data_IF_538387286069
#
_entry.id   IF_538387286069
#
_cell.length_a   1.000
_cell.length_b   1.000
_cell.length_c   1.000
_cell.angle_alpha   90.00
_cell.angle_beta   90.00
_cell.angle_gamma   90.00
#
_symmetry.space_group_name_H-M   'P 1'
#
loop_
_entity.id
_entity.type
_entity.pdbx_description
1 polymer ?
#
# COMPACT_ATOMS: atom_id res chain seq x y z
N UNK A 1 -44.30 -24.67 1.78
CA UNK A 1 -44.05 -23.59 0.66
C UNK A 1 -42.96 -24.21 -0.05
N UNK A 2 -43.42 -24.46 -1.36
CA UNK A 2 -42.15 -25.30 -2.08
C UNK A 2 -41.74 -24.07 -2.97
N UNK A 3 -40.31 -23.84 -2.50
CA UNK A 3 -39.54 -23.02 -3.32
C UNK A 3 -38.66 -23.99 -4.42
N UNK A 4 -38.74 -23.23 -5.45
CA UNK A 4 -38.24 -23.25 -6.82
C UNK A 4 -36.93 -22.82 -6.99
N UNK A 5 -35.80 -23.68 -6.98
CA UNK A 5 -34.16 -23.26 -7.73
C UNK A 5 -34.46 -22.52 -9.12
N UNK A 6 -33.80 -21.29 -9.53
CA UNK A 6 -33.06 -21.40 -11.09
C UNK A 6 -32.38 -22.18 -11.37
N UNK A 7 -31.84 -22.98 -12.38
CA UNK A 7 -31.13 -23.13 -13.54
C UNK A 7 -29.89 -22.55 -13.61
N UNK A 8 -28.94 -23.17 -13.43
CA UNK A 8 -27.36 -22.18 -13.77
C UNK A 8 -27.19 -22.73 -15.57
N UNK A 9 -26.77 -21.80 -15.92
CA UNK A 9 -26.02 -22.12 -17.32
C UNK A 9 -24.76 -23.22 -17.26
N UNK A 10 -24.44 -23.97 -18.28
CA UNK A 10 -23.38 -24.72 -18.32
C UNK A 10 -22.15 -24.04 -18.87
N UNK A 11 -20.93 -23.90 -18.57
CA UNK A 11 -20.06 -23.34 -18.62
C UNK A 11 -18.70 -24.72 -19.79
N UNK A 12 -18.58 -24.22 -20.96
CA UNK A 12 -17.91 -25.23 -21.60
C UNK A 12 -17.08 -24.68 -21.33
N UNK A 13 -15.94 -26.08 -21.02
CA UNK A 13 -14.44 -26.34 -21.29
C UNK A 13 -14.15 -26.11 -22.71
N UNK A 14 -13.47 -25.14 -22.90
CA UNK A 14 -11.80 -25.35 -23.96
C UNK A 14 -10.85 -24.76 -23.84
N UNK A 15 -10.25 -26.00 -23.61
CA UNK A 15 -8.73 -25.92 -23.22
C UNK A 15 -8.16 -24.97 -24.38
N UNK A 16 -7.05 -24.16 -23.70
CA UNK A 16 -5.63 -23.71 -24.48
C UNK A 16 -4.90 -24.33 -24.00
N UNK A 17 -4.06 -25.40 -24.91
CA UNK A 17 -3.01 -26.33 -24.58
C UNK A 17 -1.54 -25.13 -25.10
N UNK A 18 -0.59 -25.39 -23.98
CA UNK A 18 0.82 -24.59 -23.97
C UNK A 18 1.77 -24.90 -25.58
N UNK A 19 2.67 -23.97 -26.14
CA UNK A 19 3.28 -24.23 -26.91
C UNK A 19 4.68 -22.82 -26.31
N UNK A 20 6.01 -24.02 -25.90
CA UNK A 20 7.46 -23.99 -24.97
C UNK A 20 7.76 -23.37 -26.40
N UNK A 21 8.35 -22.39 -26.60
CA UNK A 21 9.45 -22.13 -27.94
C UNK A 21 10.99 -21.75 -27.36
N UNK A 22 11.84 -22.97 -27.24
CA UNK A 22 13.41 -22.92 -26.89
C UNK A 22 14.13 -22.62 -28.39
N UNK A 23 15.00 -21.21 -28.00
CA UNK A 23 15.42 -20.48 -28.99
C UNK A 23 16.95 -20.45 -28.36
N UNK A 24 17.95 -21.39 -28.80
CA UNK A 24 19.56 -21.16 -28.27
C UNK A 24 20.02 -20.25 -29.13
N UNK A 25 21.40 -19.99 -28.30
CA UNK A 25 22.75 -19.55 -29.43
C UNK A 25 22.58 -17.74 -29.95
N UNK A 26 23.45 -16.74 -29.46
CA UNK A 26 24.13 -15.83 -30.55
C UNK A 26 25.48 -15.60 -29.44
N UNK A 27 26.28 -16.34 -29.69
CA UNK A 27 27.86 -15.34 -28.99
C UNK A 27 28.32 -14.86 -29.92
N UNK A 28 29.00 -13.30 -29.81
CA UNK A 28 29.61 -12.66 -30.80
C UNK A 28 30.21 -11.76 -29.45
N UNK A 29 31.74 -12.07 -29.73
CA UNK A 29 32.41 -10.63 -29.00
C UNK A 29 33.46 -10.38 -30.34
N UNK A 30 33.35 -9.49 -30.80
CA UNK A 30 35.30 -9.18 -30.79
C UNK A 30 35.17 -6.98 -31.06
N UNK A 31 36.28 -6.74 -30.37
CA UNK A 31 37.21 -5.53 -30.85
C UNK A 31 36.44 -3.77 -30.90
N UNK A 32 37.02 -3.35 -29.90
CA UNK A 32 37.93 -2.35 -30.16
C UNK A 32 38.27 -1.82 -31.08
N UNK A 33 38.19 -0.16 -31.27
CA UNK A 33 38.77 1.09 -31.66
C UNK A 33 38.58 2.05 -31.08
N UNK A 34 39.75 2.37 -31.05
CA UNK A 34 40.16 4.06 -30.12
C UNK A 34 40.24 4.80 -31.32
N UNK A 35 40.21 6.34 -31.05
CA UNK A 35 40.43 7.35 -31.50
C UNK A 35 40.50 8.32 -30.48
N UNK A 36 41.15 9.12 -30.94
CA UNK A 36 41.67 10.27 -29.75
C UNK A 36 41.69 11.29 -30.57
N UNK A 37 41.44 12.50 -30.13
CA UNK A 37 42.05 14.09 -30.32
C UNK A 37 42.00 14.91 -28.65
N UNK A 38 42.44 15.03 -28.75
CA UNK A 38 42.85 16.39 -27.65
C UNK A 38 43.24 17.49 -28.42
N UNK A 39 42.72 18.78 -28.18
CA UNK A 39 43.43 19.62 -27.38
C UNK A 39 42.43 21.08 -27.81
N UNK A 40 41.89 22.15 -27.67
CA UNK A 40 42.37 23.07 -26.18
C UNK A 40 41.69 24.33 -25.92
N UNK A 41 41.80 24.91 -24.72
CA UNK A 41 40.54 25.88 -24.22
C UNK A 41 40.39 27.03 -24.82
N UNK A 42 39.33 27.86 -24.58
CA UNK A 42 39.45 29.47 -23.79
C UNK A 42 38.25 29.56 -22.72
N UNK A 43 39.24 29.65 -21.32
CA UNK A 43 38.04 30.71 -20.42
C UNK A 43 38.32 31.96 -20.14
N UNK A 44 38.03 33.19 -19.70
CA UNK A 44 36.83 33.16 -18.78
C UNK A 44 35.52 34.48 -19.07
N UNK A 45 34.92 34.29 -19.02
CA UNK A 45 33.87 35.42 -17.73
C UNK A 45 32.94 36.19 -18.63
N UNK A 46 31.47 36.40 -17.99
CA UNK A 46 30.54 37.58 -17.91
C UNK A 46 29.30 36.62 -18.05
N UNK A 47 28.43 37.22 -16.80
CA UNK A 47 26.68 37.32 -16.92
C UNK A 47 25.75 36.65 -17.20
N UNK A 48 24.42 37.00 -16.62
CA UNK A 48 23.47 36.11 -16.42
C UNK A 48 22.68 35.61 -17.25
N UNK A 49 21.75 34.88 -16.87
CA UNK A 49 20.17 34.23 -17.87
C UNK A 49 19.73 33.43 -17.17
N UNK A 50 19.25 34.03 -15.96
CA UNK A 50 17.84 32.60 -15.20
C UNK A 50 17.00 32.75 -17.12
N UNK A 51 16.82 31.48 -16.95
CA UNK A 51 15.60 30.74 -17.73
C UNK A 51 14.90 29.41 -16.71
N UNK A 52 14.68 29.30 -15.86
CA UNK A 52 13.87 28.42 -15.26
C UNK A 52 12.95 28.01 -16.57
N UNK A 53 12.85 26.92 -16.89
CA UNK A 53 11.61 26.02 -17.56
C UNK A 53 10.73 26.24 -16.24
N UNK A 54 9.57 26.78 -16.32
CA UNK A 54 8.19 26.97 -15.97
C UNK A 54 8.25 25.81 -15.77
N UNK A 55 7.28 25.44 -14.48
CA UNK A 55 7.27 23.76 -14.16
C UNK A 55 5.88 23.43 -14.72
N UNK A 56 5.42 22.75 -15.54
CA UNK A 56 4.38 22.55 -15.68
C UNK A 56 2.86 22.89 -14.85
N UNK A 57 2.13 23.81 -15.14
CA UNK A 57 1.28 24.35 -13.88
C UNK A 57 0.55 22.41 -13.83
N UNK A 58 0.76 22.63 -12.65
CA UNK A 58 0.05 20.83 -11.62
C UNK A 58 -1.25 21.49 -11.50
N UNK A 59 -2.49 20.54 -12.00
CA UNK A 59 -3.78 20.19 -11.83
C UNK A 59 -3.79 20.99 -10.80
N UNK A 60 -4.94 21.50 -10.21
CA UNK A 60 -5.21 21.85 -8.88
C UNK A 60 -5.82 20.41 -8.34
N UNK A 61 -6.04 19.57 -8.66
CA UNK A 61 -6.83 18.52 -8.16
C UNK A 61 -5.11 17.75 -7.79
N UNK A 62 -4.76 17.48 -8.10
CA UNK A 62 -3.46 17.32 -8.05
C UNK A 62 -2.85 17.53 -6.46
N UNK A 63 -2.92 19.04 -6.27
CA UNK A 63 -2.39 19.69 -5.21
C UNK A 63 -3.05 19.16 -3.90
N UNK A 64 -4.40 19.36 -3.83
CA UNK A 64 -5.46 18.98 -2.65
C UNK A 64 -4.81 17.74 -2.11
N UNK A 65 -4.30 16.61 -3.47
CA UNK A 65 -4.81 15.15 -3.13
C UNK A 65 -3.44 15.20 -2.32
N UNK A 66 -2.37 15.22 -2.86
CA UNK A 66 -0.74 15.69 -2.26
C UNK A 66 -0.76 16.12 -0.88
N UNK A 67 -1.68 17.10 -0.62
CA UNK A 67 -1.50 17.80 0.74
C UNK A 67 -2.31 17.00 1.32
N UNK A 68 -3.50 16.44 1.21
CA UNK A 68 -4.34 15.50 2.28
C UNK A 68 -2.98 13.99 2.29
N UNK A 69 -2.48 13.47 1.38
CA UNK A 69 -1.78 12.42 1.76
C UNK A 69 -0.46 13.19 2.85
N UNK A 70 0.23 14.49 2.63
CA UNK A 70 0.82 15.12 3.37
C UNK A 70 0.66 15.08 4.89
N UNK A 71 -0.92 15.66 4.85
CA UNK A 71 -1.63 15.58 6.13
C UNK A 71 -1.63 14.13 7.13
N UNK A 72 -1.76 13.13 6.20
CA UNK A 72 -1.65 12.20 6.91
C UNK A 72 -0.08 11.67 7.44
N UNK A 73 0.78 12.29 6.59
CA UNK A 73 1.78 11.48 7.06
C UNK A 73 2.49 12.22 8.22
N UNK A 74 1.86 13.55 8.65
CA UNK A 74 1.84 14.34 10.05
C UNK A 74 1.07 13.50 11.13
N UNK A 75 0.37 13.01 10.86
CA UNK A 75 -0.67 12.28 12.36
C UNK A 75 0.58 11.34 12.80
N UNK A 76 0.06 11.19 14.35
CA UNK A 76 0.63 10.52 15.21
C UNK A 76 0.87 9.07 14.48
N UNK A 77 1.43 8.18 14.85
CA UNK A 77 1.52 6.74 15.03
C UNK A 77 0.65 6.23 15.47
N UNK A 78 -0.27 5.02 14.62
CA UNK A 78 -0.91 4.37 15.57
C UNK A 78 -0.06 3.27 16.88
N UNK A 79 -0.64 2.75 17.68
CA UNK A 79 0.28 2.73 18.84
C UNK A 79 -0.82 1.71 19.49
N UNK A 80 -1.82 1.75 19.11
CA UNK A 80 -2.77 0.28 19.77
C UNK A 80 -3.31 -0.13 18.74
N UNK A 81 -4.46 -1.33 18.88
CA UNK A 81 -5.62 -1.66 17.97
C UNK A 81 -6.45 -1.55 18.07
N UNK A 82 -7.93 -1.32 18.55
CA UNK A 82 -9.19 -1.80 18.66
C UNK A 82 -10.21 -2.41 17.50
N UNK A 83 -10.90 -2.82 18.08
CA UNK A 83 -12.41 -3.00 17.64
C UNK A 83 -13.10 -2.21 17.75
N UNK A 84 -13.71 -1.78 16.16
CA UNK A 84 -14.85 -0.24 15.77
C UNK A 84 -15.92 -1.55 15.94
N UNK A 85 -17.20 -0.92 16.32
CA UNK A 85 -18.41 -1.86 16.32
C UNK A 85 -18.92 -1.78 14.85
N UNK A 86 -19.51 -2.65 14.25
CA UNK A 86 -20.34 -2.48 12.95
C UNK A 86 -22.03 -2.87 13.26
N UNK A 87 -21.89 -3.60 14.54
CA UNK A 87 -23.20 -3.70 14.93
C UNK A 87 -22.72 -4.14 16.09
N UNK A 88 -24.11 -4.68 16.85
CA UNK A 88 -24.01 -5.79 18.42
C UNK A 88 -22.46 -6.81 18.23
N UNK A 89 -22.69 -7.56 17.06
CA UNK A 89 -21.88 -8.48 17.27
C UNK A 89 -20.63 -8.80 16.66
N UNK A 90 -20.59 -7.71 15.21
CA UNK A 90 -19.67 -7.67 14.55
C UNK A 90 -18.71 -6.29 14.56
N UNK A 91 -17.04 -6.61 14.93
CA UNK A 91 -16.33 -4.86 14.70
C UNK A 91 -15.02 -5.42 13.61
N UNK A 92 -14.88 -4.36 13.16
CA UNK A 92 -13.91 -4.05 12.43
C UNK A 92 -12.19 -3.95 12.93
N UNK A 93 -11.41 -4.63 13.74
CA UNK A 93 -10.31 -4.45 13.71
C UNK A 93 -9.23 -3.74 13.26
N UNK A 94 -9.13 -2.70 13.66
CA UNK A 94 -8.39 -0.82 13.18
C UNK A 94 -7.01 -0.92 14.54
N UNK A 95 -6.10 -0.50 13.53
CA UNK A 95 -4.94 0.16 14.59
C UNK A 95 -5.96 2.09 14.68
N UNK A 96 -5.01 2.16 16.20
CA UNK A 96 -5.78 3.24 16.46
C UNK A 96 -4.78 3.82 17.32
N UNK A 97 -5.14 5.34 18.15
CA UNK A 97 -4.24 5.82 18.60
C UNK A 97 -4.16 5.45 20.05
N UNK A 98 -2.82 5.42 21.18
CA UNK A 98 -2.99 4.61 22.12
C UNK A 98 -3.71 5.32 23.22
N UNK A 99 -4.51 4.64 24.32
CA UNK A 99 -5.29 5.35 25.35
C UNK A 99 -6.25 6.07 24.64
N UNK A 100 -6.85 6.06 23.44
CA UNK A 100 -7.92 7.05 22.95
C UNK A 100 -8.88 5.80 22.02
N UNK A 101 -10.02 6.37 21.77
CA UNK A 101 -11.35 5.93 20.85
C UNK A 101 -10.77 6.16 19.32
N UNK A 102 -9.70 7.08 19.34
CA UNK A 102 -9.65 7.30 17.79
C UNK A 102 -8.73 6.49 16.97
N UNK A 103 -9.22 6.25 15.70
CA UNK A 103 -8.97 5.53 14.54
C UNK A 103 -7.93 6.23 13.77
N UNK A 104 -7.60 8.10 14.14
CA UNK A 104 -7.36 8.94 13.62
C UNK A 104 -5.67 8.83 13.51
N UNK A 105 -4.54 8.08 13.04
CA UNK A 105 -3.24 8.19 13.13
C UNK A 105 -3.19 7.33 11.47
N UNK A 106 -1.55 7.00 11.90
CA UNK A 106 -0.89 6.78 10.95
C UNK A 106 -0.02 5.55 11.13
N UNK A 107 0.13 4.95 9.77
CA UNK A 107 1.80 3.60 9.58
C UNK A 107 2.40 3.36 8.10
N UNK A 108 3.13 3.42 8.59
CA UNK A 108 4.37 4.32 7.17
C UNK A 108 5.95 3.45 7.21
N UNK A 109 6.51 3.17 6.63
CA UNK A 109 8.01 2.66 6.43
C UNK A 109 8.68 3.27 7.48
N UNK A 110 9.29 2.06 8.27
CA UNK A 110 10.28 2.34 9.27
C UNK A 110 9.29 2.25 10.50
N UNK A 111 8.16 2.45 10.60
CA UNK A 111 7.29 2.01 11.74
C UNK A 111 7.84 0.90 12.40
N UNK A 112 8.30 0.73 13.24
CA UNK A 112 8.28 -0.50 14.41
C UNK A 112 8.20 -0.38 15.92
N UNK A 113 7.74 -1.53 16.53
CA UNK A 113 7.32 -1.19 17.63
C UNK A 113 7.83 -0.16 19.24
N UNK A 114 8.97 0.91 18.39
CA UNK A 114 9.90 1.95 18.53
C UNK A 114 10.15 3.21 17.50
N UNK A 115 8.85 3.87 17.25
CA UNK A 115 9.12 5.10 16.68
C UNK A 115 10.21 6.30 17.28
N UNK A 116 11.41 5.47 17.80
CA UNK A 116 12.22 6.59 18.85
C UNK A 116 12.80 5.68 20.06
N UNK A 117 12.92 6.55 21.03
CA UNK A 117 13.46 5.63 21.97
C UNK A 117 11.86 5.08 23.11
N UNK A 118 11.17 5.72 22.75
CA UNK A 118 9.97 5.51 23.45
C UNK A 118 8.94 4.62 23.75
N UNK A 119 8.97 3.20 24.06
CA UNK A 119 8.03 1.89 23.52
C UNK A 119 7.02 2.25 24.74
N UNK A 120 5.90 3.21 24.82
CA UNK A 120 4.54 3.36 25.39
C UNK A 120 3.59 2.72 24.20
N UNK A 121 2.62 2.06 24.69
CA UNK A 121 1.63 1.58 23.71
C UNK A 121 2.09 -0.33 23.36
N UNK A 122 1.25 -0.66 22.68
CA UNK A 122 1.54 -1.25 21.47
C UNK A 122 1.37 -1.17 19.90
N UNK A 123 2.68 -0.69 19.26
CA UNK A 123 2.43 -0.23 18.08
C UNK A 123 2.84 -1.37 16.95
N UNK A 124 3.34 -2.49 17.37
CA UNK A 124 3.35 -3.88 16.85
C UNK A 124 2.10 -4.46 16.82
N UNK A 125 0.70 -4.20 17.59
CA UNK A 125 -0.33 -4.74 17.68
C UNK A 125 -1.34 -4.09 16.65
N UNK A 126 -0.52 -2.46 16.18
CA UNK A 126 -1.27 -1.78 15.48
C UNK A 126 -1.36 -2.36 14.18
N UNK A 127 0.29 -2.60 13.74
CA UNK A 127 0.82 -3.29 12.55
C UNK A 127 0.66 -4.00 12.25
N UNK A 128 0.17 -5.21 13.18
CA UNK A 128 0.05 -6.86 13.14
C UNK A 128 -1.43 -6.48 12.45
N UNK A 129 -2.32 -6.03 13.27
CA UNK A 129 -4.15 -5.80 12.48
C UNK A 129 -3.82 -5.69 11.22
N UNK A 130 -3.19 -4.62 10.99
CA UNK A 130 -2.79 -4.33 9.32
C UNK A 130 -2.44 -5.39 8.62
N UNK A 131 -1.58 -5.99 8.87
CA UNK A 131 -1.20 -7.53 8.00
C UNK A 131 -1.64 -8.40 7.70
N UNK A 132 -2.42 -8.30 8.62
CA UNK A 132 -3.49 -9.76 9.00
C UNK A 132 -4.37 -9.77 8.04
N UNK A 133 -4.96 -8.23 8.21
CA UNK A 133 -6.35 -8.15 7.43
C UNK A 133 -5.68 -7.67 5.60
N UNK A 134 -4.85 -7.35 5.41
CA UNK A 134 -3.58 -7.39 3.88
C UNK A 134 -3.74 -8.95 3.26
N UNK A 135 -3.30 -10.07 4.55
CA UNK A 135 -3.71 -10.95 4.03
C UNK A 135 -4.63 -11.93 4.08
N UNK A 136 -5.43 -11.12 4.54
CA UNK A 136 -7.20 -12.36 4.67
C UNK A 136 -7.68 -11.94 3.26
N UNK A 137 -7.76 -10.70 2.66
CA UNK A 137 -8.74 -9.94 2.11
C UNK A 137 -7.61 -9.37 0.81
N UNK A 138 -6.55 -9.56 0.92
CA UNK A 138 -5.92 -9.61 -0.54
C UNK A 138 -5.05 -10.76 -0.90
N UNK A 139 -4.45 -10.92 -0.07
CA UNK A 139 -3.25 -12.88 -0.28
C UNK A 139 -2.05 -12.01 -0.33
N UNK A 140 -1.88 -11.68 0.78
CA UNK A 140 -0.44 -10.45 0.20
C UNK A 140 0.79 -11.13 0.79
N UNK A 141 0.26 -12.65 1.64
CA UNK A 141 1.64 -13.79 2.31
C UNK A 141 2.56 -12.60 3.55
N UNK A 142 1.82 -11.52 3.86
CA UNK A 142 2.99 -10.86 4.58
C UNK A 142 3.34 -11.90 5.60
N UNK A 143 4.71 -11.31 6.49
CA UNK A 143 4.75 -11.52 7.78
C UNK A 143 3.80 -11.01 8.65
N UNK A 144 3.29 -11.40 9.99
CA UNK A 144 2.68 -10.82 10.94
C UNK A 144 3.71 -10.29 11.59
N UNK A 145 4.79 -9.80 12.43
CA UNK A 145 5.66 -9.08 12.70
C UNK A 145 5.60 -8.31 12.99
N UNK A 146 4.87 -7.40 12.99
CA UNK A 146 4.75 -5.71 14.02
C UNK A 146 5.77 -4.68 12.81
N UNK A 147 6.13 -5.17 12.21
CA UNK A 147 7.16 -3.84 11.52
C UNK A 147 6.57 -3.59 9.89
N UNK A 148 6.11 -2.58 10.36
CA UNK A 148 5.89 -1.56 9.05
C UNK A 148 7.15 -1.29 7.86
N UNK A 149 7.91 -2.91 7.38
CA UNK A 149 8.82 -2.91 6.45
C UNK A 149 8.49 -2.46 5.16
N UNK A 150 9.31 -2.76 4.33
CA UNK A 150 10.02 -3.01 2.74
C UNK A 150 8.41 -3.43 1.88
N UNK A 151 7.95 -5.06 2.94
CA UNK A 151 7.12 -5.46 2.20
C UNK A 151 5.78 -5.17 2.59
N UNK A 152 5.37 -4.74 3.55
CA UNK A 152 4.41 -4.22 4.34
C UNK A 152 3.81 -2.74 3.32
N UNK A 153 4.58 -1.97 3.02
CA UNK A 153 4.57 -1.01 2.70
C UNK A 153 4.57 -1.01 0.82
N UNK A 154 5.16 -1.80 0.14
CA UNK A 154 5.34 -2.69 -0.99
C UNK A 154 3.60 -2.62 -1.09
N UNK A 155 3.11 -3.53 0.06
CA UNK A 155 1.50 -4.60 -0.17
C UNK A 155 0.50 -3.24 0.00
N UNK A 156 0.63 -1.98 0.97
CA UNK A 156 0.05 -1.05 0.94
C UNK A 156 -0.45 -0.06 -0.15
N UNK A 157 0.89 0.28 -0.72
CA UNK A 157 0.74 0.87 -2.03
C UNK A 157 -0.46 0.03 -3.29
N UNK A 158 0.15 -1.09 -3.22
CA UNK A 158 -0.67 -2.19 -4.64
C UNK A 158 -2.24 -2.00 -4.35
N UNK A 159 -2.87 -2.11 -2.42
CA UNK A 159 -3.95 -2.09 -1.99
C UNK A 159 -4.63 -0.79 -2.40
N UNK A 160 -3.67 0.64 -2.01
CA UNK A 160 -4.19 1.68 -2.30
C UNK A 160 -4.03 1.84 -3.90
N UNK A 161 -3.11 1.24 -5.25
CA UNK A 161 -3.60 1.94 -6.44
C UNK A 161 -4.89 0.74 -6.60
N UNK A 162 -5.28 -0.41 -6.49
CA UNK A 162 -6.27 -0.82 -6.19
C UNK A 162 -7.53 -0.32 -5.97
N UNK A 163 -7.97 0.26 -5.09
CA UNK A 163 -8.61 0.63 -4.44
C UNK A 163 -8.82 2.54 -5.56
N UNK A 164 -7.82 3.07 -6.27
CA UNK A 164 -7.71 3.93 -6.65
C UNK A 164 -7.53 5.51 -6.12
N UNK A 165 -6.55 5.50 -4.72
CA UNK A 165 -6.96 6.28 -3.92
C UNK A 165 -5.01 6.52 -4.14
N UNK A 166 -4.44 7.35 -3.65
CA UNK A 166 -2.66 7.94 -3.59
C UNK A 166 -2.41 6.77 -3.13
N UNK A 167 -0.82 6.34 -3.90
CA UNK A 167 -0.35 4.99 -3.32
C UNK A 167 1.02 5.42 -2.75
N UNK A 168 1.15 6.37 -1.99
CA UNK A 168 1.61 6.79 -1.44
C UNK A 168 2.72 5.79 -0.11
N UNK A 169 2.03 4.74 0.10
CA UNK A 169 2.39 3.62 1.13
C UNK A 169 2.35 3.56 2.48
N UNK A 170 1.18 5.04 2.81
CA UNK A 170 1.24 5.07 4.15
C UNK A 170 -0.45 4.73 4.45
N UNK A 171 -0.65 3.58 6.04
CA UNK A 171 -1.96 3.73 6.12
C UNK A 171 -2.24 4.61 7.11
N UNK A 172 -3.29 5.57 6.73
CA UNK A 172 -3.93 6.54 7.22
C UNK A 172 -5.26 6.62 6.58
N UNK A 173 -6.13 7.66 7.18
CA UNK A 173 -7.38 7.58 8.15
C UNK A 173 -7.89 7.21 5.87
N UNK A 174 -7.17 8.03 4.79
CA UNK A 174 -7.65 7.44 3.83
C UNK A 174 -7.36 6.26 3.05
N UNK A 175 -6.76 5.37 3.50
CA UNK A 175 -6.30 3.96 3.19
C UNK A 175 -7.53 3.51 4.13
N UNK A 176 -7.65 3.77 5.14
CA UNK A 176 -8.43 2.67 6.15
C UNK A 176 -9.63 3.13 5.44
N UNK A 177 -10.11 3.91 5.52
CA UNK A 177 -11.89 4.09 4.45
C UNK A 177 -11.80 3.73 3.11
N UNK A 178 -10.93 3.23 2.20
CA UNK A 178 -10.98 2.71 0.75
C UNK A 178 -10.87 1.12 0.99
N UNK A 179 -10.01 0.66 2.53
CA UNK A 179 -9.72 -0.86 2.04
C UNK A 179 -10.90 -1.58 2.68
N UNK A 180 -10.88 -2.88 1.90
CA UNK A 180 -11.97 -3.92 2.37
C UNK A 180 -11.07 -4.33 3.52
N UNK A 181 -11.78 -4.51 4.84
CA UNK A 181 -11.83 -5.23 6.00
C UNK A 181 -12.14 -6.48 6.33
N UNK A 182 -11.40 -7.66 7.05
CA UNK A 182 -12.63 -8.38 7.45
C UNK A 182 -12.65 -8.42 8.50
N UNK A 183 -14.35 -8.62 9.01
CA UNK A 183 -14.80 -8.44 10.35
C UNK A 183 -14.54 -9.37 11.44
N UNK A 184 -14.37 -9.26 12.63
CA UNK A 184 -14.41 -10.07 13.72
C UNK A 184 -15.72 -9.30 14.59
N UNK A 185 -16.01 -11.25 14.61
CA UNK A 185 -17.13 -11.58 16.00
C UNK A 185 -17.00 -11.00 17.45
N UNK A 186 -16.98 -10.23 18.18
CA UNK A 186 -17.07 -10.58 19.62
C UNK A 186 -18.07 -11.72 20.36
N UNK A 187 -19.02 -11.55 20.09
CA UNK A 187 -19.91 -12.89 20.07
C UNK A 187 -19.41 -14.40 20.26
N UNK A 188 -19.04 -15.04 19.05
CA UNK A 188 -18.74 -15.77 18.42
C UNK A 188 -17.07 -16.88 18.40
N UNK A 189 -16.41 -15.24 19.04
CA UNK A 189 -15.12 -15.15 18.52
C UNK A 189 -14.35 -15.86 16.83
N UNK A 190 -14.97 -15.29 16.37
CA UNK A 190 -15.10 -15.67 14.41
C UNK A 190 -14.83 -14.55 13.85
N UNK A 191 -14.02 -15.19 12.48
CA UNK A 191 -13.71 -14.27 11.53
C UNK A 191 -14.82 -14.36 10.37
N UNK A 192 -15.63 -13.13 9.60
CA UNK A 192 -16.05 -13.11 8.74
C UNK A 192 -15.59 -13.72 7.43
N UNK A 193 -16.20 -14.85 6.39
CA UNK A 193 -15.95 -15.52 5.24
C UNK A 193 -15.55 -14.42 4.27
N UNK A 194 -16.34 -12.83 4.46
CA UNK A 194 -15.85 -12.30 3.54
C UNK A 194 -14.71 -11.18 3.86
N UNK A 195 -14.31 -10.03 2.86
CA UNK A 195 -13.99 -8.78 3.44
C UNK A 195 -15.32 -7.86 2.62
N UNK A 196 -15.14 -6.93 3.30
CA UNK A 196 -15.83 -5.74 2.81
C UNK A 196 -15.21 -4.30 3.24
N UNK A 197 -15.65 -2.88 2.44
CA UNK A 197 -15.05 -1.67 2.95
C UNK A 197 -16.29 -1.07 3.86
N UNK A 198 -16.81 -1.25 5.38
CA UNK A 198 -17.85 -1.01 5.89
C UNK A 198 -17.60 0.31 6.77
N UNK A 199 -16.50 1.32 6.31
CA UNK A 199 -15.96 2.80 7.14
C UNK A 199 -16.44 3.37 5.52
#
# INVERSE_FOLDING_TARGET
>A
MAFSLPKLPKFSGRTIAVLAAVGALGVGAVAAGASKDQAAPPKPAGDAGSQAAAPPAADPLTTSAEAAAAAEARLGQCRDARLVPVNKTWGIPLPSVLGSTSTNCNLKYGDNPHRGSDRSGKPDTAIQVLQRNLNSCYGSRLAVDGIYGKNTRAVVKMVQRKHKIIADGIYGPKTRSAINWRLYSSSTRTWSKTCSSPL
#
